data_IF_845996896182
#
_entry.id   IF_845996896182
#
_cell.length_a   1.000
_cell.length_b   1.000
_cell.length_c   1.000
_cell.angle_alpha   90.00
_cell.angle_beta   90.00
_cell.angle_gamma   90.00
#
_symmetry.space_group_name_H-M   'P 1'
#
loop_
_entity.id
_entity.type
_entity.pdbx_description
1 polymer ?
#
# COMPACT_ATOMS: atom_id res chain seq x y z
N UNK A 1 1.24 33.57 -10.58
CA UNK A 1 0.89 33.69 -9.86
C UNK A 1 -0.66 32.47 -10.56
N UNK A 2 -1.30 32.91 -10.64
CA UNK A 2 -2.75 32.37 -11.13
C UNK A 2 -2.37 31.00 -11.70
N UNK A 3 -1.10 30.66 -12.89
CA UNK A 3 -0.86 29.63 -13.46
C UNK A 3 -0.33 28.37 -12.14
N UNK A 4 0.35 29.37 -11.13
CA UNK A 4 0.97 28.48 -10.19
C UNK A 4 -0.30 27.71 -9.34
N UNK A 5 -1.15 28.30 -9.35
CA UNK A 5 -2.32 27.99 -8.33
C UNK A 5 -2.70 27.18 -8.76
N UNK A 6 -3.08 27.05 -10.72
CA UNK A 6 -3.76 25.80 -11.32
C UNK A 6 -2.97 24.91 -11.06
N UNK A 7 -1.90 25.00 -11.32
CA UNK A 7 -1.07 23.57 -11.57
C UNK A 7 -1.14 22.83 -9.92
N UNK A 8 -0.93 23.47 -9.04
CA UNK A 8 -1.32 23.15 -7.75
C UNK A 8 -2.49 22.05 -7.44
N UNK A 9 -3.45 22.60 -7.91
CA UNK A 9 -4.90 22.23 -7.94
C UNK A 9 -4.95 20.95 -8.75
N UNK A 10 -4.06 21.22 -10.12
CA UNK A 10 -3.94 20.14 -10.88
C UNK A 10 -3.21 18.94 -10.26
N UNK A 11 -1.85 19.31 -10.16
CA UNK A 11 -1.53 18.08 -9.11
C UNK A 11 -2.34 17.77 -7.80
N UNK A 12 -2.78 18.39 -7.24
CA UNK A 12 -3.43 18.16 -5.86
C UNK A 12 -4.86 16.68 -6.34
N UNK A 13 -5.04 17.18 -7.10
CA UNK A 13 -6.44 16.34 -8.46
C UNK A 13 -5.57 15.23 -8.65
N UNK A 14 -4.17 15.25 -9.41
CA UNK A 14 -3.64 14.42 -9.90
C UNK A 14 -3.07 12.88 -8.91
N UNK A 15 -2.82 13.56 -7.79
CA UNK A 15 -2.31 12.60 -6.61
C UNK A 15 -3.35 12.39 -5.74
N UNK A 16 -4.68 12.61 -5.62
CA UNK A 16 -5.80 12.02 -4.75
C UNK A 16 -6.09 11.15 -5.67
N UNK A 17 -6.42 11.57 -6.84
CA UNK A 17 -7.05 10.12 -7.77
C UNK A 17 -5.97 9.06 -7.70
N UNK A 18 -4.90 9.56 -8.33
CA UNK A 18 -3.92 8.31 -7.97
C UNK A 18 -3.62 7.62 -7.31
N UNK A 19 -3.89 8.16 -5.28
CA UNK A 19 -3.53 7.51 -4.72
C UNK A 19 -4.78 6.12 -4.34
N UNK A 20 -6.00 7.34 -4.60
CA UNK A 20 -6.99 6.25 -4.60
C UNK A 20 -7.60 4.76 -5.14
N UNK A 21 -7.03 5.79 -6.58
CA UNK A 21 -7.20 4.45 -7.46
C UNK A 21 -6.00 3.36 -7.43
N UNK A 22 -4.95 3.58 -7.41
CA UNK A 22 -3.65 2.79 -7.41
C UNK A 22 -3.83 1.76 -5.72
N UNK A 23 -4.50 2.28 -4.86
CA UNK A 23 -5.02 1.43 -3.68
C UNK A 23 -6.33 0.79 -3.84
N UNK A 24 -7.25 1.16 -4.16
CA UNK A 24 -8.32 0.29 -4.58
C UNK A 24 -8.46 -0.67 -5.74
N UNK A 25 -8.09 -0.13 -6.44
CA UNK A 25 -7.43 -1.40 -8.04
C UNK A 25 -6.70 -2.25 -7.86
N UNK A 26 -5.38 -1.64 -7.45
CA UNK A 26 -3.78 -2.42 -7.40
C UNK A 26 -3.68 -2.90 -6.02
N UNK A 27 -4.29 -2.44 -5.08
CA UNK A 27 -4.16 -2.69 -3.68
C UNK A 27 -3.13 -2.66 -3.09
N UNK A 28 -2.16 -1.06 -3.89
CA UNK A 28 -0.84 -1.02 -3.00
C UNK A 28 -0.72 -0.16 -1.98
N UNK A 29 -0.14 -0.66 -1.44
CA UNK A 29 0.61 0.13 0.09
C UNK A 29 0.88 1.67 -0.05
N UNK A 30 0.67 2.55 1.20
CA UNK A 30 1.00 3.80 1.14
C UNK A 30 2.97 3.74 0.72
N UNK A 31 3.48 2.88 0.69
CA UNK A 31 4.92 3.25 0.79
C UNK A 31 5.50 3.23 -0.55
N UNK A 32 4.53 2.55 -1.28
CA UNK A 32 4.60 2.40 -3.27
C UNK A 32 3.70 3.96 -3.82
N UNK A 33 2.72 4.25 -2.96
CA UNK A 33 1.79 5.20 -3.56
C UNK A 33 3.31 6.47 -3.39
N UNK A 34 3.42 6.90 -1.91
CA UNK A 34 4.44 7.58 -1.57
C UNK A 34 5.61 7.80 -2.71
N UNK A 35 6.27 6.56 -2.87
CA UNK A 35 7.22 6.96 -3.85
C UNK A 35 7.05 6.91 -5.37
N UNK A 36 5.86 7.01 -5.60
CA UNK A 36 5.63 6.86 -7.32
C UNK A 36 5.45 8.24 -7.43
N UNK A 37 4.57 8.60 -6.43
CA UNK A 37 4.06 10.29 -6.28
C UNK A 37 5.64 11.19 -6.13
N UNK A 38 6.41 10.68 -5.37
CA UNK A 38 7.98 11.35 -5.46
C UNK A 38 8.52 11.06 -6.53
N UNK A 39 8.63 9.75 -7.20
CA UNK A 39 8.71 10.09 -8.33
C UNK A 39 8.42 10.92 -10.17
N UNK A 40 7.32 10.88 -9.55
CA UNK A 40 6.24 12.18 -10.27
C UNK A 40 6.90 13.52 -9.95
N UNK A 41 7.74 13.65 -9.05
CA UNK A 41 7.84 15.13 -8.93
C UNK A 41 6.52 16.19 -8.25
N UNK A 42 6.05 15.12 -7.44
CA UNK A 42 4.55 15.83 -6.44
C UNK A 42 5.08 15.57 -4.89
N UNK A 43 5.00 17.26 -4.42
CA UNK A 43 5.47 17.77 -3.33
C UNK A 43 4.81 17.13 -2.38
N UNK A 44 5.73 17.15 -0.93
CA UNK A 44 5.36 16.16 -0.16
C UNK A 44 4.05 16.68 0.66
N UNK A 45 3.82 17.91 0.58
CA UNK A 45 2.16 18.56 0.87
C UNK A 45 1.25 17.96 0.32
N UNK A 46 1.14 17.73 -0.86
CA UNK A 46 0.40 17.06 -2.41
C UNK A 46 -0.10 15.58 -1.75
N UNK A 47 1.43 15.11 -0.97
CA UNK A 47 1.27 13.24 -1.14
C UNK A 47 0.45 13.39 0.27
N UNK A 48 0.87 14.18 1.11
CA UNK A 48 0.10 14.15 2.80
C UNK A 48 -1.04 14.07 2.33
N UNK A 49 -1.44 14.93 1.51
CA UNK A 49 -3.00 15.41 1.41
C UNK A 49 -4.06 14.09 0.51
N UNK A 50 -2.95 13.46 -0.51
CA UNK A 50 -3.68 12.33 -1.56
C UNK A 50 -3.91 10.94 -0.47
N UNK A 51 -3.14 11.05 0.69
CA UNK A 51 -2.98 9.78 1.06
C UNK A 51 -4.19 9.68 2.46
N UNK A 52 -4.57 10.76 2.66
CA UNK A 52 -5.93 11.04 3.22
C UNK A 52 -7.03 10.89 2.93
N UNK A 53 -6.68 10.54 1.00
CA UNK A 53 -8.08 9.77 0.43
C UNK A 53 -8.39 8.53 0.83
N UNK A 54 -7.20 7.44 1.42
CA UNK A 54 -7.11 6.35 1.81
C UNK A 54 -7.73 6.20 3.29
N UNK A 55 -9.30 5.65 3.69
CA UNK A 55 -9.56 5.96 5.03
C UNK A 55 -8.48 4.69 5.64
N UNK A 56 -8.60 4.97 7.51
CA UNK A 56 -7.73 4.00 8.36
C UNK A 56 -8.26 2.80 7.90
N UNK A 57 -9.47 2.90 8.01
CA UNK A 57 -10.22 1.70 8.16
C UNK A 57 -10.31 0.90 6.74
N UNK A 58 -10.41 1.64 5.36
CA UNK A 58 -10.10 1.16 4.13
C UNK A 58 -8.73 0.50 4.29
N UNK A 59 -7.94 1.18 4.45
CA UNK A 59 -6.54 0.09 4.95
C UNK A 59 -6.40 -0.54 5.24
N UNK A 60 -6.38 -1.10 6.15
CA UNK A 60 -6.94 -2.26 7.02
C UNK A 60 -7.44 -3.22 6.12
N UNK A 61 -8.70 -2.83 6.02
CA UNK A 61 -10.01 -3.92 5.09
C UNK A 61 -8.86 -4.40 3.89
N UNK A 62 -8.26 -3.46 3.12
CA UNK A 62 -7.44 -3.76 2.09
C UNK A 62 -6.19 -5.05 2.58
N UNK A 63 -5.38 -4.44 3.46
CA UNK A 63 -4.28 -4.43 3.91
C UNK A 63 -4.36 -5.97 4.17
N UNK A 64 -5.73 -6.77 5.15
CA UNK A 64 -6.06 -7.90 5.74
C UNK A 64 -6.41 -8.69 3.88
N UNK A 65 -7.53 -8.52 3.58
CA UNK A 65 -7.70 -9.00 2.75
C UNK A 65 -6.85 -9.49 1.93
N UNK A 66 -6.02 -8.84 1.19
CA UNK A 66 -5.28 -9.30 0.12
C UNK A 66 -3.96 -9.88 0.94
N UNK A 67 -3.59 -9.79 2.30
CA UNK A 67 -2.61 -10.88 2.68
C UNK A 67 -3.14 -12.26 2.61
N UNK A 68 -4.77 -11.85 3.73
CA UNK A 68 -4.60 -13.62 3.69
C UNK A 68 -5.30 -14.32 2.75
N UNK A 69 -5.76 -13.75 1.21
CA UNK A 69 -5.95 -14.49 -0.35
C UNK A 69 -4.28 -14.75 -0.60
N UNK A 70 -3.13 -13.83 -0.34
CA UNK A 70 -1.76 -14.11 -0.80
C UNK A 70 -1.37 -15.47 -0.06
N UNK A 71 -1.92 -15.14 1.21
CA UNK A 71 -0.73 -16.13 2.17
C UNK A 71 -1.71 -17.89 1.93
N UNK A 72 -2.95 -17.72 1.72
CA UNK A 72 -3.90 -19.37 1.31
C UNK A 72 -3.42 -19.74 0.05
N UNK A 73 -2.19 -18.51 -0.92
CA UNK A 73 -2.45 -19.03 -2.66
C UNK A 73 -0.67 -19.37 -2.63
N UNK A 74 0.07 -19.70 -1.30
CA UNK A 74 0.93 -19.67 -1.96
C UNK A 74 1.65 -21.54 -1.13
N UNK A 75 2.19 -22.15 -1.77
CA UNK A 75 2.30 -23.90 -1.78
C UNK A 75 3.12 -24.22 -1.39
N UNK A 76 3.84 -23.52 -0.44
CA UNK A 76 5.09 -23.65 0.15
C UNK A 76 4.94 -24.22 1.24
N UNK A 77 5.67 -25.71 1.73
CA UNK A 77 5.17 -26.32 2.76
C UNK A 77 6.40 -25.81 4.02
N UNK A 78 7.37 -25.43 3.44
CA UNK A 78 8.64 -24.91 4.09
C UNK A 78 7.51 -23.37 4.65
N UNK A 79 7.95 -23.38 6.37
CA UNK A 79 7.28 -22.31 6.41
C UNK A 79 8.56 -20.98 6.36
N UNK A 80 9.66 -21.25 6.77
CA UNK A 80 10.52 -20.11 6.51
C UNK A 80 10.48 -19.42 5.11
N UNK A 81 10.29 -20.77 3.91
CA UNK A 81 10.41 -20.19 2.78
C UNK A 81 8.81 -19.63 2.15
N UNK A 82 7.68 -20.34 3.09
CA UNK A 82 6.49 -19.38 2.88
C UNK A 82 6.44 -18.07 3.36
N UNK A 83 7.03 -17.72 4.55
CA UNK A 83 7.00 -16.22 5.15
C UNK A 83 8.03 -15.16 4.08
N UNK A 84 9.02 -15.59 3.49
CA UNK A 84 9.34 -14.92 3.02
C UNK A 84 9.22 -14.64 1.42
N UNK A 85 8.50 -15.64 0.77
CA UNK A 85 7.39 -15.43 -0.57
C UNK A 85 6.43 -14.35 0.00
N UNK A 86 5.47 -14.31 0.91
CA UNK A 86 4.66 -13.58 1.58
C UNK A 86 4.95 -12.22 2.29
N UNK A 87 5.88 -12.02 2.89
CA UNK A 87 6.95 -11.06 3.10
C UNK A 87 7.26 -10.26 1.82
N UNK A 88 8.18 -10.88 1.35
CA UNK A 88 8.50 -10.29 -0.07
C UNK A 88 7.01 -9.54 -1.20
N UNK A 89 6.06 -10.80 -1.34
CA UNK A 89 4.93 -9.80 -2.17
C UNK A 89 4.48 -8.32 -1.72
N UNK A 90 4.31 -8.43 0.24
CA UNK A 90 3.15 -7.59 0.84
C UNK A 90 4.72 -6.19 0.77
N UNK A 91 5.47 -6.48 0.62
CA UNK A 91 7.04 -5.20 0.46
C UNK A 91 6.67 -4.98 -1.02
N UNK A 92 6.77 -5.65 -1.75
CA UNK A 92 6.44 -4.99 -2.91
C UNK A 92 4.86 -4.17 -3.33
N UNK A 93 4.04 -4.59 -2.79
CA UNK A 93 2.44 -4.05 -2.67
C UNK A 93 2.79 -2.97 -2.30
N UNK A 94 3.89 -2.59 -1.25
CA UNK A 94 4.18 -1.01 -0.41
C UNK A 94 3.67 -1.47 0.40
N UNK A 95 3.18 -2.25 1.25
CA UNK A 95 2.80 -1.99 3.05
C UNK A 95 4.22 -1.45 3.62
N UNK A 96 3.95 -1.17 5.09
CA UNK A 96 4.85 -0.79 5.99
C UNK A 96 5.40 -2.49 6.87
N UNK A 97 6.34 -2.37 6.89
CA UNK A 97 7.20 -3.51 7.20
C UNK A 97 6.49 -4.50 8.63
N UNK A 98 6.18 -3.39 9.30
CA UNK A 98 5.66 -3.35 10.96
C UNK A 98 4.38 -4.53 11.03
N UNK A 99 3.46 -4.05 9.80
CA UNK A 99 2.39 -4.33 9.57
C UNK A 99 2.31 -5.77 9.39
N UNK A 100 3.20 -6.17 8.10
CA UNK A 100 3.56 -7.17 7.47
C UNK A 100 3.99 -7.79 8.71
N UNK A 101 5.10 -8.06 9.37
CA UNK A 101 5.34 -8.97 10.35
C UNK A 101 4.41 -9.40 11.79
N UNK A 102 3.77 -8.49 11.88
CA UNK A 102 2.39 -8.90 12.87
C UNK A 102 1.75 -9.71 12.02
N UNK A 103 1.22 -9.56 11.15
CA UNK A 103 0.21 -10.54 9.91
C UNK A 103 0.97 -11.79 10.08
N UNK A 104 1.83 -12.05 9.39
CA UNK A 104 2.68 -13.11 8.82
C UNK A 104 2.53 -13.95 10.54
N UNK A 105 2.93 -13.19 11.95
CA UNK A 105 3.03 -13.95 13.08
C UNK A 105 1.58 -14.70 13.22
N UNK A 106 0.27 -13.83 12.99
CA UNK A 106 -1.05 -14.19 12.98
C UNK A 106 -1.31 -15.39 12.04
N UNK A 107 -1.34 -15.31 10.53
CA UNK A 107 -1.13 -16.24 10.03
C UNK A 107 -0.99 -17.62 10.24
N UNK A 108 0.60 -17.40 11.25
CA UNK A 108 1.27 -18.84 10.78
C UNK A 108 0.74 -19.73 12.21
N UNK A 109 0.04 -18.41 13.11
CA UNK A 109 -0.68 -19.16 14.18
C UNK A 109 -2.15 -19.70 13.84
N UNK A 110 -2.39 -19.33 12.72
CA UNK A 110 -3.98 -19.55 12.25
C UNK A 110 -3.31 -20.75 11.68
N UNK A 111 -2.38 -21.63 10.86
CA UNK A 111 -2.33 -22.64 10.31
C UNK A 111 -2.09 -23.85 11.23
N UNK A 112 -1.57 -23.50 12.82
CA UNK A 112 -1.28 -24.46 13.93
C UNK A 112 -2.78 -25.27 13.93
#
# INVERSE_FOLDING_TARGET
>A
VHLLAENFRNEERFACSFARGKHRIKHWGKIRIVNELKFKNISQTLINIALKEITPEEYQETFHALAERNWASIRETNTLKKRKKFCDFMLRKGFESNLIYEKVKELENSDQ
#
